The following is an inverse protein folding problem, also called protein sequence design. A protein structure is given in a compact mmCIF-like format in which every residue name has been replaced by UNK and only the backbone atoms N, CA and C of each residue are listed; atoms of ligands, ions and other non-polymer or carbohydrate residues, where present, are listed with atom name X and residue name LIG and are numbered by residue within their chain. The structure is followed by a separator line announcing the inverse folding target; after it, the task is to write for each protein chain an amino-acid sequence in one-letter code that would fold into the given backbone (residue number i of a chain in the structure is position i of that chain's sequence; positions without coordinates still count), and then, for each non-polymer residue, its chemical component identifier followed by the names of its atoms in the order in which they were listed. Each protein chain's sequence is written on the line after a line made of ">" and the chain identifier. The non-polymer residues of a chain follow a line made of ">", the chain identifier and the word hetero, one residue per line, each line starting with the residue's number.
data_IF_550581916231
#
_entry.id   IF_550581916231
#
_cell.length_a   1.000
_cell.length_b   1.000
_cell.length_c   1.000
_cell.angle_alpha   90.00
_cell.angle_beta   90.00
_cell.angle_gamma   90.00
#
_symmetry.space_group_name_H-M   'P 1'
#
loop_
_entity.id
_entity.type
_entity.pdbx_description
1 polymer ?
#
# COMPACT_ATOMS: atom_id res chain seq x y z
N UNK A 1 43.25 31.50 44.28
CA UNK A 1 44.21 32.55 43.17
C UNK A 1 44.65 32.26 41.95
N UNK A 2 43.13 32.18 41.16
CA UNK A 2 42.01 33.18 40.88
C UNK A 2 40.71 32.58 40.96
N UNK A 3 39.63 32.99 41.63
CA UNK A 3 38.38 32.85 41.03
C UNK A 3 37.66 33.37 39.89
N UNK A 4 37.16 32.61 38.96
CA UNK A 4 35.39 33.33 38.17
C UNK A 4 34.22 32.08 38.48
N UNK A 5 33.50 32.53 39.43
CA UNK A 5 31.76 32.45 39.51
C UNK A 5 31.19 32.22 38.01
N UNK A 6 30.01 31.51 38.23
CA UNK A 6 29.49 30.52 37.58
C UNK A 6 28.51 31.89 36.58
N UNK A 7 27.93 32.18 34.73
CA UNK A 7 26.97 32.34 34.31
C UNK A 7 25.77 31.52 34.02
N UNK A 8 24.60 31.31 35.20
CA UNK A 8 23.29 30.62 34.64
C UNK A 8 22.78 31.54 33.59
N UNK A 9 22.68 30.51 32.51
CA UNK A 9 21.68 30.98 31.65
C UNK A 9 20.57 29.94 31.72
N UNK A 10 19.23 30.41 31.78
CA UNK A 10 17.78 29.80 31.93
C UNK A 10 17.76 29.55 30.62
N UNK A 11 16.76 27.72 30.31
CA UNK A 11 15.97 27.53 29.72
C UNK A 11 15.48 28.10 28.13
N UNK A 12 15.59 27.56 27.44
CA UNK A 12 14.66 27.64 26.47
C UNK A 12 14.11 25.93 25.75
N UNK A 13 13.33 25.06 26.28
CA UNK A 13 12.25 24.23 26.27
C UNK A 13 11.43 25.18 25.31
N UNK A 14 11.90 24.96 23.74
CA UNK A 14 11.31 24.89 22.55
C UNK A 14 10.77 24.03 22.31
N UNK A 15 9.91 23.43 22.61
CA UNK A 15 8.86 22.63 21.86
C UNK A 15 9.23 22.42 20.66
N UNK A 16 9.75 21.17 20.11
CA UNK A 16 9.87 20.39 19.03
C UNK A 16 7.85 19.51 19.19
N UNK A 17 7.15 20.48 18.77
CA UNK A 17 5.69 19.95 18.91
C UNK A 17 5.49 19.44 17.40
N UNK A 18 5.18 17.98 18.18
CA UNK A 18 4.48 16.86 17.41
C UNK A 18 4.18 17.71 15.70
N UNK A 19 4.77 17.25 15.02
CA UNK A 19 4.42 17.47 13.34
C UNK A 19 3.35 16.09 13.09
N UNK A 20 2.52 16.25 12.98
CA UNK A 20 1.00 15.44 13.05
C UNK A 20 1.44 14.36 11.96
N UNK A 21 1.22 13.13 12.02
CA UNK A 21 1.36 12.07 11.12
C UNK A 21 0.00 11.97 9.76
N UNK A 22 -1.18 13.06 10.21
CA UNK A 22 -2.29 13.51 9.52
C UNK A 22 -2.59 13.45 8.31
N UNK A 23 -1.22 14.06 7.32
CA UNK A 23 -1.24 14.51 6.50
C UNK A 23 -1.00 13.73 4.96
N UNK A 24 -0.15 12.43 5.62
CA UNK A 24 0.40 11.52 4.35
C UNK A 24 -1.37 10.43 4.06
N UNK A 25 -1.54 10.66 4.90
CA UNK A 25 -3.00 9.38 4.52
C UNK A 25 -3.93 10.67 2.78
N UNK A 26 -4.49 10.94 3.58
CA UNK A 26 -5.01 12.18 2.26
C UNK A 26 -4.49 12.23 1.52
N UNK A 27 -3.27 12.83 0.96
CA UNK A 27 -2.99 12.62 -0.34
C UNK A 27 -2.64 11.43 -1.52
N UNK A 28 -3.15 10.28 -0.76
CA UNK A 28 -3.04 8.99 -1.82
C UNK A 28 -4.47 8.93 -2.01
N UNK A 29 -5.81 9.44 -0.83
CA UNK A 29 -7.06 9.48 -0.74
C UNK A 29 -7.53 10.24 -2.31
N UNK A 30 -6.82 11.44 -2.43
CA UNK A 30 -7.34 12.70 -3.38
C UNK A 30 -6.61 12.57 -4.27
N UNK A 31 -5.20 11.78 -4.59
CA UNK A 31 -4.53 11.35 -5.80
C UNK A 31 -5.10 10.13 -6.60
N UNK A 32 -5.32 9.17 -5.98
CA UNK A 32 -6.59 8.03 -6.36
C UNK A 32 -7.82 8.49 -6.87
N UNK A 33 -8.36 9.43 -6.44
CA UNK A 33 -9.54 10.10 -7.22
C UNK A 33 -9.41 11.04 -8.26
N UNK A 34 -8.14 11.35 -8.48
CA UNK A 34 -7.52 12.19 -10.27
C UNK A 34 -7.32 10.96 -11.03
N UNK A 35 -6.94 9.77 -10.32
CA UNK A 35 -6.90 8.29 -11.08
C UNK A 35 -8.08 7.96 -11.88
N UNK A 36 -7.93 8.03 -13.56
CA UNK A 36 -9.23 7.30 -14.29
C UNK A 36 -9.97 6.15 -13.81
N UNK A 37 -11.02 6.15 -14.03
CA UNK A 37 -11.78 5.38 -13.11
C UNK A 37 -11.62 4.08 -13.54
N UNK A 38 -10.84 3.02 -13.41
CA UNK A 38 -10.96 1.65 -13.52
C UNK A 38 -12.06 0.60 -13.11
N UNK A 39 -12.71 0.33 -14.17
CA UNK A 39 -14.25 -0.42 -13.31
C UNK A 39 -13.94 -1.82 -12.93
N UNK A 40 -14.44 -1.80 -11.73
CA UNK A 40 -14.54 -2.50 -10.76
C UNK A 40 -15.90 -3.91 -11.43
N UNK A 41 -15.48 -4.95 -11.03
CA UNK A 41 -16.78 -5.92 -11.45
C UNK A 41 -18.09 -5.45 -11.19
N UNK A 42 -19.58 -5.05 -12.09
CA UNK A 42 -20.29 -4.94 -12.07
C UNK A 42 -21.01 -5.15 -10.17
N UNK A 43 -20.86 -6.36 -10.45
CA UNK A 43 -22.06 -7.27 -9.27
C UNK A 43 -20.87 -7.04 -8.41
N UNK A 44 -19.61 -7.21 -7.83
CA UNK A 44 -18.70 -7.11 -6.75
C UNK A 44 -19.17 -5.48 -6.54
N UNK A 45 -19.01 -5.00 -7.29
CA UNK A 45 -19.15 -3.30 -7.00
C UNK A 45 -20.02 -2.79 -6.27
N UNK A 46 -21.26 -3.49 -6.83
CA UNK A 46 -22.51 -3.02 -5.82
C UNK A 46 -22.85 -3.88 -4.69
N UNK A 47 -22.20 -4.80 -4.14
CA UNK A 47 -22.26 -5.61 -3.15
C UNK A 47 -20.84 -4.33 -2.14
N UNK A 48 -19.77 -4.26 -2.92
CA UNK A 48 -18.63 -3.28 -1.87
C UNK A 48 -19.37 -1.84 -1.86
N UNK A 49 -20.32 -1.15 -2.34
CA UNK A 49 -20.73 0.00 -2.14
C UNK A 49 -21.90 0.13 -1.21
N UNK A 50 -22.77 -1.30 -1.01
CA UNK A 50 -23.28 -1.07 0.24
C UNK A 50 -23.31 -1.63 1.25
N UNK A 51 -22.00 -2.77 1.45
CA UNK A 51 -21.19 -2.38 2.52
C UNK A 51 -20.84 -1.12 3.30
N UNK A 52 -21.80 -0.51 3.73
CA UNK A 52 -21.51 0.90 4.78
C UNK A 52 -21.47 0.73 5.84
N UNK A 53 -20.73 2.51 6.56
CA UNK A 53 -20.67 2.87 7.50
C UNK A 53 -21.28 2.10 8.76
N UNK A 54 -22.13 1.03 8.94
CA UNK A 54 -22.40 0.40 10.27
C UNK A 54 -22.02 -0.92 10.10
N UNK A 55 -21.05 -1.48 9.33
CA UNK A 55 -20.06 -2.62 9.61
C UNK A 55 -19.20 -2.59 10.66
N UNK A 56 -19.64 -3.02 11.86
CA UNK A 56 -18.77 -2.75 13.38
C UNK A 56 -17.57 -3.51 13.00
N UNK A 57 -17.00 -4.02 12.15
CA UNK A 57 -15.89 -4.28 11.62
C UNK A 57 -14.69 -3.14 10.58
N UNK A 58 -15.48 -2.24 10.39
CA UNK A 58 -14.26 -0.91 10.71
C UNK A 58 -14.19 -0.27 12.21
N UNK A 59 -13.34 -0.43 12.72
CA UNK A 59 -13.17 0.66 14.24
C UNK A 59 -13.26 1.86 13.58
N UNK A 60 -14.01 2.46 14.05
CA UNK A 60 -14.16 3.95 14.59
C UNK A 60 -12.78 4.60 14.86
N UNK A 61 -12.04 5.50 13.93
CA UNK A 61 -10.45 6.29 14.18
C UNK A 61 -10.01 6.48 15.74
N UNK A 62 -11.96 6.80 16.33
CA UNK A 62 -11.66 6.89 17.80
C UNK A 62 -11.89 6.23 19.01
N UNK A 63 -12.04 4.61 18.14
CA UNK A 63 -12.09 3.57 19.34
C UNK A 63 -10.81 3.03 19.98
N UNK A 64 -9.79 3.54 20.96
CA UNK A 64 -9.37 2.94 21.95
C UNK A 64 -8.34 2.20 21.57
N UNK A 65 -6.55 2.60 22.42
CA UNK A 65 -5.37 2.25 22.17
C UNK A 65 -5.18 0.84 22.23
N UNK A 66 -6.18 0.34 22.95
CA UNK A 66 -6.21 -1.24 23.68
C UNK A 66 -6.17 -2.39 22.37
N UNK A 67 -5.76 -3.28 22.42
CA UNK A 67 -5.70 -4.98 21.84
C UNK A 67 -6.25 -5.24 20.44
N UNK A 68 -5.92 -4.33 19.62
CA UNK A 68 -6.72 -4.78 18.43
C UNK A 68 -5.07 -5.60 17.68
N UNK A 69 -5.22 -6.69 16.49
CA UNK A 69 -4.35 -7.21 16.41
C UNK A 69 -3.94 -5.77 14.78
N UNK A 70 -2.82 -5.63 14.81
CA UNK A 70 -2.48 -4.53 13.94
C UNK A 70 -2.33 -5.24 12.08
N UNK A 71 -2.89 -4.94 11.52
CA UNK A 71 -2.99 -5.17 9.99
C UNK A 71 -2.30 -4.56 8.65
N UNK A 72 -1.37 -5.41 8.51
CA UNK A 72 -0.37 -4.56 7.48
C UNK A 72 -0.56 -5.69 6.14
N UNK A 73 -1.40 -4.27 5.44
CA UNK A 73 -1.28 -5.07 3.84
C UNK A 73 -0.01 -4.94 3.35
N UNK A 74 0.52 -5.77 2.50
CA UNK A 74 1.50 -5.65 1.50
C UNK A 74 1.21 -5.74 0.18
N UNK A 75 1.16 -4.92 -0.76
CA UNK A 75 0.97 -5.04 -2.55
C UNK A 75 2.05 -4.78 -2.53
N UNK A 76 2.37 -6.10 -3.95
CA UNK A 76 3.44 -6.08 -4.91
C UNK A 76 3.19 -6.35 -6.18
N UNK A 77 2.72 -5.63 -7.11
CA UNK A 77 2.12 -5.68 -8.12
C UNK A 77 2.77 -6.96 -9.16
N UNK A 78 4.28 -7.13 -8.87
CA UNK A 78 5.07 -8.18 -9.40
C UNK A 78 4.75 -8.78 -10.54
N UNK A 79 6.02 -8.52 -11.89
CA UNK A 79 4.98 -8.67 -12.81
C UNK A 79 6.52 -9.29 -13.40
N UNK A 80 8.30 -9.33 -12.66
CA UNK A 80 9.12 -10.28 -13.10
C UNK A 80 10.23 -10.17 -12.11
N UNK A 81 10.17 -11.24 -12.50
CA UNK A 81 11.87 -11.38 -11.20
C UNK A 81 11.10 -11.87 -9.79
N UNK A 82 12.42 -12.61 -9.10
CA UNK A 82 12.13 -12.56 -7.38
C UNK A 82 12.19 -11.77 -6.43
N UNK A 83 13.19 -10.65 -6.92
CA UNK A 83 13.85 -9.96 -6.10
C UNK A 83 12.69 -9.08 -5.27
N UNK A 84 11.26 -8.23 -5.53
CA UNK A 84 10.43 -7.62 -4.51
C UNK A 84 9.74 -8.41 -3.96
N UNK A 85 9.41 -9.74 -4.28
CA UNK A 85 8.18 -10.61 -3.72
C UNK A 85 9.49 -11.16 -2.34
N UNK A 86 10.41 -11.49 -3.09
CA UNK A 86 11.44 -11.59 -1.17
C UNK A 86 11.58 -11.10 -0.87
N UNK A 87 11.83 -9.33 -1.34
CA UNK A 87 12.14 -8.57 -0.33
C UNK A 87 10.64 -8.26 0.60
N UNK A 88 9.88 -8.14 -0.19
CA UNK A 88 8.56 -8.13 0.62
C UNK A 88 8.27 -9.18 2.10
N UNK A 89 8.55 -10.26 1.66
CA UNK A 89 8.19 -11.10 2.53
C UNK A 89 9.51 -11.08 3.45
N UNK A 90 10.44 -11.07 3.37
CA UNK A 90 11.33 -10.37 4.20
C UNK A 90 11.09 -9.39 5.10
N UNK A 91 10.90 -8.18 4.52
CA UNK A 91 10.30 -7.20 5.25
C UNK A 91 8.66 -7.47 6.27
N UNK A 92 8.23 -8.67 5.52
CA UNK A 92 6.48 -9.28 6.61
C UNK A 92 6.73 -10.03 7.42
N UNK A 93 8.43 -10.72 7.40
CA UNK A 93 8.59 -12.18 8.36
C UNK A 93 9.43 -10.69 9.47
N UNK A 94 10.16 -10.09 9.20
CA UNK A 94 10.95 -8.95 10.12
C UNK A 94 9.67 -8.28 11.11
N UNK A 95 8.34 -7.66 10.73
CA UNK A 95 7.48 -6.60 11.20
C UNK A 95 6.92 -8.34 11.93
N UNK A 96 6.32 -9.51 11.33
CA UNK A 96 5.86 -10.31 12.08
C UNK A 96 6.91 -10.87 13.93
N UNK A 97 8.00 -10.72 13.25
CA UNK A 97 8.78 -11.17 14.31
C UNK A 97 9.32 -10.16 15.67
N UNK A 98 9.05 -8.81 15.25
CA UNK A 98 9.19 -7.80 15.88
C UNK A 98 8.37 -7.68 16.69
N UNK A 99 7.11 -7.68 16.01
CA UNK A 99 5.94 -7.53 16.63
C UNK A 99 4.88 -8.79 17.06
N UNK A 100 4.32 -8.95 18.34
CA UNK A 100 3.86 -10.25 18.57
C UNK A 100 2.18 -10.28 17.62
N UNK A 101 1.39 -9.22 17.84
CA UNK A 101 0.50 -8.33 17.88
C UNK A 101 0.84 -7.99 16.33
N UNK A 102 1.18 -8.26 15.44
CA UNK A 102 1.04 -7.67 14.05
C UNK A 102 0.36 -9.09 13.00
N UNK A 103 -0.43 -9.01 12.14
CA UNK A 103 -0.82 -9.97 10.93
C UNK A 103 -0.24 -9.00 9.46
N UNK A 104 0.21 -9.75 9.11
CA UNK A 104 0.78 -9.54 7.34
C UNK A 104 -0.29 -9.77 6.29
N UNK A 105 -0.94 -9.54 5.43
CA UNK A 105 -1.43 -9.82 4.26
C UNK A 105 -0.81 -9.40 2.85
N UNK A 106 -0.27 -10.15 2.05
CA UNK A 106 0.75 -10.01 1.16
C UNK A 106 -0.21 -10.09 0.11
N UNK A 107 -0.46 -9.27 -0.78
CA UNK A 107 -0.66 -9.30 -2.47
C UNK A 107 -0.43 -9.20 -3.56
N UNK A 108 0.13 -9.93 -4.57
CA UNK A 108 0.84 -10.24 -5.24
C UNK A 108 0.35 -11.02 -6.59
N UNK A 109 0.70 -10.15 -7.66
CA UNK A 109 0.68 -10.91 -9.11
C UNK A 109 1.76 -11.89 -9.32
N UNK A 110 3.02 -12.55 -8.77
CA UNK A 110 4.23 -13.34 -8.52
C UNK A 110 4.03 -14.86 -8.52
N UNK A 111 4.63 -15.17 -9.71
CA UNK A 111 4.21 -16.76 -9.93
C UNK A 111 4.55 -17.36 -8.72
N UNK A 112 5.60 -17.13 -8.37
CA UNK A 112 6.80 -17.28 -7.40
C UNK A 112 6.45 -17.58 -5.64
N UNK A 113 5.55 -16.59 -5.32
CA UNK A 113 4.99 -16.54 -3.96
C UNK A 113 4.84 -18.04 -3.19
N UNK A 114 4.02 -18.50 -3.99
CA UNK A 114 4.13 -20.13 -3.44
C UNK A 114 5.07 -20.75 -3.09
N UNK A 115 6.65 -20.44 -3.84
CA UNK A 115 7.36 -21.28 -3.23
C UNK A 115 8.38 -21.17 -2.40
N UNK A 116 7.68 -19.97 -1.68
CA UNK A 116 8.53 -19.59 -0.20
C UNK A 116 7.97 -20.13 0.95
N UNK A 117 8.76 -20.32 2.22
CA UNK A 117 8.09 -21.09 3.37
C UNK A 117 7.12 -19.58 3.82
N UNK A 118 6.02 -19.59 4.25
CA UNK A 118 5.14 -18.71 5.13
C UNK A 118 4.89 -18.80 6.36
N UNK A 119 5.83 -17.82 7.62
CA UNK A 119 5.60 -18.03 8.66
C UNK A 119 3.77 -17.92 9.15
N UNK A 120 3.51 -18.36 10.42
CA UNK A 120 2.21 -17.66 11.13
C UNK A 120 1.91 -15.99 11.36
N UNK A 121 1.00 -15.68 10.89
CA UNK A 121 0.19 -14.14 11.18
C UNK A 121 0.93 -13.69 9.58
N UNK A 122 1.29 -14.41 8.97
CA UNK A 122 1.29 -13.92 7.45
C UNK A 122 1.03 -14.38 6.32
N UNK A 123 0.20 -14.42 5.49
CA UNK A 123 -1.41 -14.80 4.21
C UNK A 123 -1.21 -14.28 3.05
N UNK A 124 -1.29 -14.51 2.20
CA UNK A 124 -0.92 -13.83 0.75
C UNK A 124 -2.41 -14.39 -0.39
N UNK A 125 -2.67 -12.98 -0.93
CA UNK A 125 -3.43 -13.39 -2.10
C UNK A 125 -2.98 -13.32 -3.17
N UNK A 126 -2.69 -14.24 -4.02
CA UNK A 126 -2.15 -14.49 -5.39
C UNK A 126 -3.02 -13.93 -6.64
N UNK A 127 -2.31 -13.21 -7.68
CA UNK A 127 -3.29 -12.37 -8.58
C UNK A 127 -3.13 -12.99 -9.96
N UNK A 128 -3.97 -12.86 -10.64
CA UNK A 128 -3.90 -14.02 -11.81
C UNK A 128 -2.38 -12.75 -12.43
N UNK A 129 -0.97 -13.56 -13.20
CA UNK A 129 0.02 -12.91 -13.04
C UNK A 129 0.35 -12.52 -14.29
N UNK A 130 0.80 -11.12 -14.84
CA UNK A 130 1.07 -10.16 -15.98
C UNK A 130 2.24 -11.03 -16.08
N UNK A 131 2.57 -10.50 -17.65
CA UNK A 131 4.07 -11.05 -18.25
C UNK A 131 4.38 -9.39 -19.05
N UNK A 132 5.43 -9.26 -19.73
CA UNK A 132 5.91 -8.19 -20.70
C UNK A 132 6.35 -8.80 -22.17
N UNK A 133 6.17 -8.44 -22.83
CA UNK A 133 6.33 -8.42 -24.17
C UNK A 133 7.85 -8.28 -24.06
N UNK A 134 7.83 -8.35 -25.53
CA UNK A 134 9.67 -8.10 -25.97
C UNK A 134 9.44 -6.78 -26.23
N UNK A 135 8.26 -5.89 -26.83
CA UNK A 135 8.38 -4.77 -26.56
C UNK A 135 7.88 -3.37 -25.14
N UNK A 136 7.88 -4.65 -24.81
CA UNK A 136 7.76 -3.70 -22.74
C UNK A 136 6.19 -3.73 -22.64
N UNK A 137 5.26 -3.73 -23.39
CA UNK A 137 4.18 -3.85 -22.86
C UNK A 137 3.53 -4.56 -22.04
N UNK A 138 2.17 -4.76 -20.94
CA UNK A 138 1.98 -5.75 -20.56
C UNK A 138 1.40 -6.84 -21.22
N UNK A 139 1.11 -7.79 -20.82
CA UNK A 139 -0.15 -8.60 -21.46
C UNK A 139 0.06 -9.52 -19.78
N UNK A 140 -1.42 -10.73 -20.49
CA UNK A 140 -1.54 -11.93 -19.32
C UNK A 140 -0.41 -13.21 -19.32
N UNK A 141 0.03 -13.25 -18.06
CA UNK A 141 1.06 -14.66 -18.33
C UNK A 141 0.65 -16.19 -18.27
N UNK A 142 -0.86 -16.40 -17.58
CA UNK A 142 -0.94 -17.78 -18.02
C UNK A 142 -2.75 -18.02 -18.20
N UNK A 143 -3.74 -16.94 -17.51
CA UNK A 143 -4.82 -17.43 -17.97
C UNK A 143 -5.17 -17.19 -19.69
N UNK A 144 -5.90 -17.28 -20.35
CA UNK A 144 -6.55 -17.19 -21.54
C UNK A 144 -7.57 -16.06 -21.59
N UNK A 145 -7.60 -14.59 -20.56
CA UNK A 145 -8.34 -13.70 -20.52
C UNK A 145 -7.86 -12.32 -21.19
N UNK A 146 -8.30 -11.60 -21.73
CA UNK A 146 -8.04 -9.91 -22.40
C UNK A 146 -7.59 -9.81 -21.02
N UNK A 147 -6.18 -8.55 -21.27
CA UNK A 147 -5.57 -7.72 -20.31
C UNK A 147 -6.55 -6.81 -19.53
N UNK A 148 -7.47 -6.49 -20.26
CA UNK A 148 -8.08 -5.18 -19.86
C UNK A 148 -9.20 -6.19 -18.85
N UNK A 149 -9.45 -7.13 -18.92
CA UNK A 149 -10.66 -8.10 -18.23
C UNK A 149 -9.78 -8.91 -17.21
N UNK A 150 -8.22 -8.85 -17.29
CA UNK A 150 -7.69 -9.52 -15.99
C UNK A 150 -7.12 -8.36 -15.06
N UNK A 151 -6.76 -6.83 -15.75
CA UNK A 151 -6.54 -5.75 -14.99
C UNK A 151 -7.85 -5.64 -13.92
N UNK A 152 -9.33 -5.59 -14.30
CA UNK A 152 -10.63 -5.57 -13.77
C UNK A 152 -10.64 -6.72 -12.66
N UNK A 153 -10.27 -7.81 -13.10
CA UNK A 153 -10.10 -9.16 -12.18
C UNK A 153 -9.32 -9.02 -10.67
N UNK A 154 -8.36 -8.57 -11.00
CA UNK A 154 -6.89 -8.13 -10.02
C UNK A 154 -7.58 -7.31 -9.17
N UNK A 155 -8.07 -5.66 -9.56
CA UNK A 155 -8.54 -4.30 -9.03
C UNK A 155 -9.67 -4.65 -8.13
N UNK A 156 -10.54 -5.63 -8.59
CA UNK A 156 -11.85 -6.48 -8.17
C UNK A 156 -11.63 -7.26 -6.52
N UNK A 157 -10.17 -8.06 -7.14
CA UNK A 157 -9.45 -9.04 -5.64
C UNK A 157 -8.40 -8.31 -4.66
N UNK A 158 -7.66 -6.45 -5.35
CA UNK A 158 -7.45 -5.95 -4.39
C UNK A 158 -8.51 -5.13 -3.72
N UNK A 159 -9.50 -4.52 -4.53
CA UNK A 159 -10.11 -3.98 -3.65
C UNK A 159 -11.19 -4.72 -2.67
N UNK A 160 -11.71 -5.70 -2.69
CA UNK A 160 -12.40 -6.62 -1.60
C UNK A 160 -11.24 -7.14 -0.54
N UNK A 161 -10.21 -7.69 -0.65
CA UNK A 161 -9.10 -7.38 -0.04
C UNK A 161 -8.79 -6.07 1.28
N UNK A 162 -8.64 -5.14 0.46
CA UNK A 162 -8.52 -3.95 1.36
C UNK A 162 -9.54 -3.68 2.30
N UNK A 163 -10.76 -3.73 2.22
CA UNK A 163 -12.13 -3.30 2.68
C UNK A 163 -12.55 -4.52 3.32
N UNK A 164 -12.38 -5.60 3.38
CA UNK A 164 -12.33 -6.64 4.14
C UNK A 164 -11.84 -6.72 4.99
N UNK A 165 -10.49 -7.51 4.66
CA UNK A 165 -9.16 -7.01 5.71
C UNK A 165 -8.95 -5.68 6.39
N UNK A 166 -9.34 -4.44 6.21
CA UNK A 166 -9.45 -3.36 6.77
C UNK A 166 -8.01 -3.01 7.58
N UNK A 167 -6.98 -2.91 6.68
CA UNK A 167 -5.03 -2.63 7.09
C UNK A 167 -5.36 -1.41 7.97
N UNK A 168 -4.35 -1.38 9.29
CA UNK A 168 -3.90 -0.03 9.58
C UNK A 168 -3.14 0.83 8.33
N UNK A 169 -1.73 -0.27 7.99
CA UNK A 169 -1.00 0.28 6.91
C UNK A 169 -0.87 -0.49 5.96
N UNK A 170 -1.35 0.28 4.95
CA UNK A 170 -0.62 -0.64 3.47
C UNK A 170 0.68 0.23 2.75
N UNK A 171 1.49 -0.88 2.69
CA UNK A 171 3.10 -1.05 1.96
C UNK A 171 2.71 -1.51 0.53
N UNK A 172 3.20 -0.26 -0.47
CA UNK A 172 2.87 -0.43 -1.59
C UNK A 172 4.70 -0.59 -1.95
N UNK A 173 4.66 -1.42 -3.11
CA UNK A 173 6.17 -1.96 -3.46
C UNK A 173 6.01 -0.97 -4.88
N UNK A 174 7.05 -0.70 -5.35
CA UNK A 174 7.54 0.14 -6.79
C UNK A 174 6.50 1.42 -7.01
N UNK A 175 5.10 0.86 -7.44
CA UNK A 175 4.09 2.04 -7.65
C UNK A 175 2.87 2.27 -7.22
N UNK A 176 2.79 3.76 -6.96
CA UNK A 176 1.55 4.14 -6.08
C UNK A 176 0.17 3.58 -6.41
N UNK A 177 -0.12 3.39 -7.87
CA UNK A 177 -1.30 2.80 -7.78
C UNK A 177 -1.15 1.25 -8.37
N UNK A 178 -0.08 1.12 -8.43
CA UNK A 178 0.06 -0.62 -9.23
C UNK A 178 0.12 -0.18 -10.57
N UNK A 179 0.00 -1.78 -11.02
CA UNK A 179 -0.17 -1.54 -12.82
C UNK A 179 -1.62 -1.12 -13.29
N UNK A 180 -1.98 -0.42 -13.92
CA UNK A 180 -2.88 0.38 -14.60
C UNK A 180 -3.80 0.42 -13.54
N UNK A 181 -3.08 1.28 -12.40
CA UNK A 181 -3.07 1.60 -11.01
C UNK A 181 -4.92 1.12 -10.83
N UNK A 182 -4.55 -0.64 -10.94
CA UNK A 182 -5.06 -1.63 -9.96
C UNK A 182 -5.58 -0.88 -8.89
N UNK A 183 -4.68 -0.55 -7.61
CA UNK A 183 -5.24 -0.62 -6.47
C UNK A 183 -5.98 0.88 -6.52
N UNK A 184 -6.08 1.97 -6.97
CA UNK A 184 -6.80 3.11 -7.22
C UNK A 184 -7.99 3.27 -6.41
N UNK A 185 -9.18 2.36 -6.96
CA UNK A 185 -10.68 2.04 -6.85
C UNK A 185 -10.80 1.58 -5.11
N UNK A 186 -9.51 0.79 -4.59
CA UNK A 186 -9.31 0.74 -3.56
C UNK A 186 -9.39 1.42 -2.15
N UNK A 187 -8.00 2.03 -2.68
CA UNK A 187 -7.95 2.98 -2.01
C UNK A 187 -8.33 4.71 -2.09
N UNK A 188 -9.68 4.52 -3.17
CA UNK A 188 -10.78 5.96 -3.13
C UNK A 188 -11.76 5.18 -2.27
N UNK A 189 -12.47 3.94 -2.12
CA UNK A 189 -13.77 3.40 -1.03
C UNK A 189 -12.88 3.48 0.32
N UNK A 190 -11.85 3.19 0.56
CA UNK A 190 -11.59 3.38 2.07
C UNK A 190 -11.63 4.62 2.98
N UNK A 191 -10.94 5.98 1.69
CA UNK A 191 -10.74 6.72 1.91
C UNK A 191 -12.36 7.76 1.94
N UNK A 192 -13.35 7.59 1.22
CA UNK A 192 -14.32 7.77 0.66
C UNK A 192 -15.56 7.16 2.53
N UNK A 193 -15.23 6.41 2.87
CA UNK A 193 -15.57 5.33 4.12
C UNK A 193 -14.80 6.31 5.65
N UNK A 194 -14.28 7.21 5.51
CA UNK A 194 -13.41 7.73 6.85
C UNK A 194 -12.25 6.79 6.83
N UNK A 195 -11.89 5.41 6.15
CA UNK A 195 -10.99 4.55 7.00
C UNK A 195 -9.81 4.84 6.48
N UNK A 196 -8.72 5.95 6.93
CA UNK A 196 -7.38 6.21 6.38
C UNK A 196 -6.22 5.36 7.25
N UNK A 197 -6.46 4.19 6.40
CA UNK A 197 -4.95 3.43 6.87
C UNK A 197 -3.53 4.79 6.85
N UNK A 198 -2.52 4.27 7.21
CA UNK A 198 -1.04 4.45 6.44
C UNK A 198 -0.94 4.13 5.69
N UNK A 199 -0.42 4.93 4.27
CA UNK A 199 -0.24 4.42 2.94
C UNK A 199 1.14 4.76 2.52
N UNK A 200 1.83 3.91 2.74
CA UNK A 200 3.76 3.95 2.36
C UNK A 200 4.03 3.14 1.27
N UNK A 201 4.70 4.08 0.00
CA UNK A 201 5.50 4.02 -0.79
C UNK A 201 6.38 3.02 -0.62
N UNK A 202 6.90 1.89 -0.92
CA UNK A 202 8.45 1.32 -0.24
C UNK A 202 9.58 1.52 -2.27
N UNK A 203 10.68 2.18 -1.61
CA UNK A 203 11.61 2.46 -3.08
C UNK A 203 12.66 1.85 -3.30
N UNK A 204 12.85 1.05 -4.02
CA UNK A 204 14.55 1.03 -3.90
C UNK A 204 15.81 2.28 -4.05
N UNK A 205 16.51 2.09 -3.74
CA UNK A 205 17.70 3.14 -4.16
C UNK A 205 17.99 3.64 -5.58
N UNK A 206 17.84 2.26 -5.90
CA UNK A 206 17.76 2.10 -7.55
C UNK A 206 16.98 1.67 -8.04
N UNK A 207 16.16 2.27 -8.77
CA UNK A 207 14.69 2.07 -9.64
C UNK A 207 15.09 1.63 -10.25
N UNK A 208 15.43 2.46 -12.36
CA UNK A 208 15.93 2.13 -13.26
C UNK A 208 16.65 3.45 -13.26
N UNK A 209 17.15 3.62 -14.79
CA UNK A 209 17.62 4.55 -15.72
C UNK A 209 16.86 5.78 -15.41
N UNK A 210 17.62 7.06 -14.76
CA UNK A 210 16.37 8.51 -14.66
C UNK A 210 15.72 8.85 -15.76
N UNK A 211 16.21 8.91 -16.66
CA UNK A 211 15.25 9.38 -17.58
C UNK A 211 13.97 8.41 -18.11
N UNK A 212 14.05 7.03 -17.53
CA UNK A 212 12.69 6.16 -18.08
C UNK A 212 11.94 6.53 -16.56
N UNK A 213 12.35 6.38 -14.96
CA UNK A 213 11.71 6.51 -13.87
C UNK A 213 11.32 8.16 -13.68
N UNK A 214 11.69 9.22 -14.74
CA UNK A 214 11.08 10.27 -14.80
C UNK A 214 9.91 10.69 -15.67
N UNK A 215 10.57 10.11 -16.66
CA UNK A 215 9.13 10.08 -17.67
C UNK A 215 7.47 9.22 -17.19
N UNK A 216 8.16 8.00 -16.47
CA UNK A 216 7.18 7.16 -16.35
C UNK A 216 6.81 8.03 -14.93
N UNK A 217 7.09 8.54 -14.47
CA UNK A 217 6.33 9.09 -12.60
C UNK A 217 5.92 10.38 -13.14
N UNK A 218 6.03 11.18 -14.02
CA UNK A 218 5.54 12.64 -14.62
C UNK A 218 4.07 12.17 -15.13
N UNK A 219 4.34 10.93 -16.28
CA UNK A 219 3.38 10.49 -16.72
C UNK A 219 2.13 9.89 -16.13
N UNK A 220 2.37 9.60 -15.19
CA UNK A 220 1.51 8.59 -13.87
C UNK A 220 1.43 9.61 -13.25
N UNK A 221 1.20 10.65 -13.05
CA UNK A 221 1.34 11.62 -11.69
C UNK A 221 1.89 11.23 -10.49
N UNK A 222 2.71 10.29 -10.33
CA UNK A 222 2.97 9.72 -9.15
C UNK A 222 3.49 10.68 -7.75
N UNK A 223 4.33 11.52 -8.61
CA UNK A 223 4.78 12.79 -7.71
C UNK A 223 3.64 13.44 -6.53
N UNK A 224 2.25 13.45 -7.28
CA UNK A 224 1.23 14.07 -6.25
C UNK A 224 0.68 13.05 -5.35
N UNK A 225 1.18 11.50 -5.63
CA UNK A 225 0.85 10.53 -4.44
C UNK A 225 1.63 11.00 -3.62
N UNK A 226 3.19 10.98 -3.53
CA UNK A 226 3.77 11.23 -2.28
C UNK A 226 4.33 12.52 -1.89
N UNK A 227 3.72 13.73 -2.63
CA UNK A 227 3.97 14.94 -1.97
C UNK A 227 3.42 15.64 -1.27
N UNK A 228 3.92 15.64 -0.15
CA UNK A 228 3.16 16.15 1.77
C UNK A 228 3.64 17.38 1.50
#
# INVERSE_FOLDING_TARGET
>A
MSDVHPTSLRSSQTAERDAAPLAVSGAWGDAAARVGDLPLTPGVAQVLRSRTDRDPRFPSAAASESAHPKRILVYSHDTFGLGNIKRMLEISKHLVAAYGNVSVLIISGSPMLHAFRIPPRIDYIKLPCLTRTLDGAYDVKFLGLGYDDTIRLRATLITSALLDFSPDLILVDKKPFGVSNELAPGLRLLHGRGALPKVVLLLRDILDNPDTTTATWERNHYHEAVRC
#
